data_IF_079638024340
#
_entry.id   IF_079638024340
#
_cell.length_a   1.000
_cell.length_b   1.000
_cell.length_c   1.000
_cell.angle_alpha   90.00
_cell.angle_beta   90.00
_cell.angle_gamma   90.00
#
_symmetry.space_group_name_H-M   'P 1'
#
loop_
_entity.id
_entity.type
_entity.pdbx_description
1 polymer ?
#
# COMPACT_ATOMS: atom_id res chain seq x y z
N UNK A 1 8.80 21.31 -13.47
CA UNK A 1 10.69 20.59 -13.70
C UNK A 1 10.15 19.07 -14.31
N UNK A 2 10.52 18.97 -15.88
CA UNK A 2 10.19 17.69 -16.50
C UNK A 2 11.36 17.26 -15.85
N UNK A 3 11.00 16.04 -15.54
CA UNK A 3 11.92 15.21 -15.26
C UNK A 3 12.49 14.43 -16.03
N UNK A 4 13.93 13.79 -16.54
CA UNK A 4 14.40 13.02 -17.56
C UNK A 4 14.15 12.11 -17.03
N UNK A 5 13.89 10.89 -18.70
CA UNK A 5 13.79 9.84 -18.43
C UNK A 5 14.05 8.88 -17.30
N UNK A 6 15.86 9.07 -17.15
CA UNK A 6 16.50 8.54 -16.79
C UNK A 6 16.18 9.02 -15.43
N UNK A 7 15.71 9.94 -14.41
CA UNK A 7 15.23 10.24 -13.05
C UNK A 7 14.22 9.39 -12.76
N UNK A 8 13.24 9.12 -14.07
CA UNK A 8 12.17 8.17 -13.64
C UNK A 8 12.45 6.54 -13.36
N UNK A 9 13.10 6.28 -14.09
CA UNK A 9 13.51 4.97 -14.42
C UNK A 9 14.67 4.76 -13.20
N UNK A 10 15.58 5.22 -12.55
CA UNK A 10 15.97 5.15 -10.97
C UNK A 10 15.28 5.09 -9.92
N UNK A 11 13.86 6.31 -10.03
CA UNK A 11 12.59 6.00 -9.23
C UNK A 11 12.03 4.79 -8.95
N UNK A 12 11.63 4.07 -9.89
CA UNK A 12 11.37 2.32 -9.96
C UNK A 12 12.09 1.51 -9.77
N UNK A 13 13.37 1.82 -9.35
CA UNK A 13 14.14 1.20 -8.56
C UNK A 13 14.57 1.06 -7.34
N UNK A 14 14.27 2.11 -6.63
CA UNK A 14 14.74 1.97 -5.34
C UNK A 14 13.14 2.51 -4.15
N UNK A 15 13.14 2.03 -3.19
CA UNK A 15 12.30 2.59 -2.13
C UNK A 15 11.50 3.66 -2.20
N UNK A 16 10.38 4.43 -2.05
CA UNK A 16 9.67 5.74 -1.55
C UNK A 16 10.17 6.04 -0.13
N UNK A 17 10.62 7.55 -0.62
CA UNK A 17 10.82 8.70 0.76
C UNK A 17 9.43 9.02 1.14
N UNK A 18 9.06 10.05 2.05
CA UNK A 18 8.15 10.63 2.20
C UNK A 18 7.72 11.20 0.91
N UNK A 19 6.45 11.49 0.90
CA UNK A 19 5.62 11.91 -0.65
C UNK A 19 4.64 12.26 0.19
N UNK A 20 4.04 13.77 -0.20
CA UNK A 20 3.01 14.43 0.52
C UNK A 20 2.27 15.30 -0.78
N UNK A 21 0.79 15.10 -0.66
CA UNK A 21 0.39 15.71 -1.82
C UNK A 21 -1.09 16.61 -0.75
N UNK A 22 -1.58 17.25 -1.88
CA UNK A 22 -2.70 17.89 -1.08
C UNK A 22 -4.11 17.99 -2.05
N UNK A 23 -5.13 17.39 -1.32
CA UNK A 23 -6.38 17.47 -1.53
C UNK A 23 -7.40 18.22 -1.02
N UNK A 24 -7.87 19.77 -1.60
CA UNK A 24 -8.18 20.52 -0.77
C UNK A 24 -7.79 20.90 0.44
N UNK A 25 -8.90 20.56 1.54
CA UNK A 25 -8.08 20.54 3.10
C UNK A 25 -8.11 19.86 3.63
N UNK A 26 -7.58 18.68 2.55
CA UNK A 26 -7.04 17.23 3.09
C UNK A 26 -4.93 16.66 2.73
N UNK A 27 -4.73 16.50 3.76
CA UNK A 27 -3.12 16.66 3.03
C UNK A 27 -3.24 15.11 3.16
N UNK A 28 -2.43 14.26 2.21
CA UNK A 28 -2.23 12.51 2.55
C UNK A 28 -0.86 12.62 1.91
N UNK A 29 -0.13 12.10 2.95
CA UNK A 29 1.44 12.01 2.86
C UNK A 29 1.58 10.27 3.04
N UNK A 30 2.55 9.40 2.23
CA UNK A 30 3.39 8.25 2.52
C UNK A 30 4.12 8.83 3.18
N UNK A 31 4.06 7.54 4.62
CA UNK A 31 4.73 7.41 5.52
C UNK A 31 5.58 6.03 5.52
N UNK A 32 6.98 6.05 4.94
CA UNK A 32 7.63 4.96 4.29
C UNK A 32 8.34 4.29 5.78
N UNK A 33 8.21 2.83 6.03
CA UNK A 33 8.72 2.15 6.95
C UNK A 33 9.81 1.42 6.57
N UNK A 34 9.79 0.73 5.21
CA UNK A 34 11.15 0.33 4.72
C UNK A 34 10.52 -0.94 2.85
N UNK A 35 11.07 -1.62 2.96
CA UNK A 35 10.66 -1.93 1.54
C UNK A 35 11.31 -3.51 1.65
N UNK A 36 10.49 -4.28 0.21
CA UNK A 36 10.82 -5.79 0.27
C UNK A 36 11.08 -5.74 -1.33
N UNK A 37 12.16 -7.15 -1.38
CA UNK A 37 12.28 -7.07 -2.87
C UNK A 37 11.55 -8.21 -3.36
N UNK A 38 10.73 -8.30 -4.03
CA UNK A 38 9.79 -9.35 -5.13
C UNK A 38 10.19 -10.33 -6.10
N UNK A 39 10.76 -11.19 -6.39
CA UNK A 39 11.09 -11.90 -7.63
C UNK A 39 10.28 -11.82 -8.79
N UNK A 40 10.18 -11.45 -9.81
CA UNK A 40 9.20 -11.08 -10.83
C UNK A 40 8.57 -12.79 -11.45
N UNK A 41 9.31 -13.39 -11.85
CA UNK A 41 8.96 -14.91 -12.49
C UNK A 41 8.04 -15.73 -11.12
N UNK A 42 8.47 -15.84 -10.34
CA UNK A 42 8.09 -15.92 -8.53
C UNK A 42 6.48 -15.57 -8.17
N UNK A 43 6.71 -13.90 -8.27
CA UNK A 43 5.20 -13.30 -8.04
C UNK A 43 4.46 -12.88 -9.13
N UNK A 44 4.80 -13.42 -10.54
CA UNK A 44 3.53 -12.92 -11.32
C UNK A 44 3.95 -13.91 -12.52
N UNK A 45 3.53 -15.70 -12.07
CA UNK A 45 3.71 -16.73 -12.60
C UNK A 45 3.00 -16.72 -13.97
N UNK A 46 2.13 -15.70 -14.67
CA UNK A 46 1.48 -15.51 -15.78
C UNK A 46 2.42 -14.79 -16.75
N UNK A 47 3.32 -14.37 -16.41
CA UNK A 47 4.19 -13.22 -17.03
C UNK A 47 5.12 -14.10 -17.85
N UNK A 48 5.30 -15.41 -17.44
CA UNK A 48 5.79 -16.31 -17.79
C UNK A 48 7.72 -16.00 -18.45
N UNK A 49 8.24 -14.95 -17.38
CA UNK A 49 9.82 -14.37 -17.54
C UNK A 49 9.62 -13.37 -18.45
N UNK A 50 8.42 -12.80 -19.15
CA UNK A 50 8.62 -11.38 -19.66
C UNK A 50 8.75 -10.06 -18.99
N UNK A 51 8.39 -9.83 -17.61
CA UNK A 51 8.83 -9.17 -16.94
C UNK A 51 10.25 -8.65 -16.78
N UNK A 52 11.01 -9.67 -16.45
CA UNK A 52 12.52 -9.20 -16.80
C UNK A 52 13.22 -8.87 -17.75
N UNK A 53 12.80 -9.38 -18.91
CA UNK A 53 13.04 -9.48 -20.41
C UNK A 53 12.57 -7.88 -21.13
N UNK A 54 10.77 -7.62 -20.94
CA UNK A 54 10.13 -6.47 -21.35
C UNK A 54 10.25 -5.41 -20.85
N UNK A 55 10.97 -5.39 -19.39
CA UNK A 55 10.54 -4.19 -18.35
C UNK A 55 11.58 -4.11 -17.70
N UNK A 56 12.66 -4.00 -18.05
CA UNK A 56 14.69 -4.00 -17.08
C UNK A 56 14.75 -3.01 -16.26
N UNK A 57 13.81 -1.81 -16.56
CA UNK A 57 13.41 -0.38 -15.79
C UNK A 57 13.19 -0.75 -14.67
N UNK A 58 12.40 -1.91 -14.30
CA UNK A 58 11.81 -1.98 -12.82
C UNK A 58 12.42 -2.37 -12.02
N UNK A 59 13.86 -3.40 -12.36
CA UNK A 59 14.56 -4.64 -11.96
C UNK A 59 15.61 -3.70 -11.13
N UNK A 60 15.90 -4.36 -9.92
CA UNK A 60 16.96 -3.53 -9.09
C UNK A 60 18.51 -4.19 -9.56
N UNK A 61 19.54 -3.98 -9.14
CA UNK A 61 20.71 -4.65 -9.28
C UNK A 61 20.96 -6.02 -9.11
N UNK A 62 19.66 -6.56 -8.38
CA UNK A 62 19.72 -8.39 -7.85
C UNK A 62 18.34 -8.85 -9.06
N UNK A 63 18.06 -8.10 -9.74
CA UNK A 63 17.01 -8.47 -10.96
C UNK A 63 15.49 -8.84 -9.69
N UNK A 64 15.58 -8.18 -8.91
CA UNK A 64 13.72 -8.46 -8.20
C UNK A 64 13.41 -6.52 -8.43
N UNK A 65 12.26 -6.88 -8.37
CA UNK A 65 11.32 -5.69 -8.28
C UNK A 65 11.43 -5.10 -6.68
N UNK A 66 11.38 -4.02 -6.55
CA UNK A 66 11.78 -2.98 -5.53
C UNK A 66 9.97 -2.50 -5.16
N UNK A 67 9.43 -3.31 -3.82
CA UNK A 67 8.09 -2.54 -3.30
C UNK A 67 8.35 -1.85 -2.02
N UNK A 68 7.78 -0.84 -2.30
CA UNK A 68 7.96 0.33 -0.55
C UNK A 68 7.05 -0.46 0.15
N UNK A 69 7.35 -0.42 1.13
CA UNK A 69 6.79 -0.48 2.55
C UNK A 69 6.12 0.61 3.60
N UNK A 70 5.14 0.87 3.96
CA UNK A 70 5.22 1.54 4.82
C UNK A 70 3.23 1.95 5.26
N UNK A 71 3.06 3.19 5.71
CA UNK A 71 1.59 3.55 5.25
C UNK A 71 1.56 4.76 4.55
N UNK A 72 0.15 5.06 4.71
CA UNK A 72 -0.72 6.50 3.91
C UNK A 72 -1.57 7.47 5.32
N UNK A 73 -0.90 8.78 5.57
CA UNK A 73 -1.14 9.38 6.51
C UNK A 73 -2.07 10.65 5.90
N UNK A 74 -3.44 10.69 6.68
CA UNK A 74 -4.26 11.67 5.75
C UNK A 74 -4.85 12.22 6.92
N UNK A 75 -4.43 13.56 6.49
CA UNK A 75 -4.59 14.77 7.94
C UNK A 75 -5.89 15.61 7.47
N UNK A 76 -6.73 16.15 8.15
CA UNK A 76 -7.99 17.08 8.06
C UNK A 76 -8.04 17.79 9.20
N UNK A 77 -7.25 19.30 9.14
CA UNK A 77 -7.55 19.83 10.16
C UNK A 77 -6.14 19.09 11.29
N UNK A 78 -7.06 19.08 12.50
CA UNK A 78 -5.51 18.33 13.90
C UNK A 78 -5.98 17.47 13.73
N UNK A 79 -6.61 16.33 13.09
CA UNK A 79 -7.16 15.02 12.87
C UNK A 79 -6.20 14.16 12.01
N UNK A 80 -5.70 13.17 12.40
CA UNK A 80 -5.48 12.16 11.90
C UNK A 80 -5.95 11.00 11.80
N UNK A 81 -5.32 10.17 10.44
CA UNK A 81 -5.51 8.94 10.33
C UNK A 81 -4.32 8.15 9.47
N UNK A 82 -4.11 6.55 9.75
CA UNK A 82 -3.44 6.05 9.23
C UNK A 82 -3.62 4.97 8.53
N UNK A 83 -3.96 5.03 7.03
CA UNK A 83 -3.99 4.01 6.18
C UNK A 83 -2.53 2.85 6.02
N UNK A 84 -2.66 1.66 6.82
CA UNK A 84 -1.75 0.81 7.01
C UNK A 84 -0.38 1.10 7.85
N UNK A 85 0.02 0.36 8.54
CA UNK A 85 1.17 0.55 9.54
C UNK A 85 2.56 0.06 9.45
N UNK A 86 2.87 -0.49 8.14
CA UNK A 86 4.18 -1.08 8.14
C UNK A 86 4.15 -2.46 7.90
N UNK A 87 5.48 -2.89 8.26
CA UNK A 87 6.17 -4.34 8.61
C UNK A 87 6.68 -4.11 10.01
N UNK A 88 6.91 -3.00 10.74
CA UNK A 88 7.28 -2.66 12.06
C UNK A 88 9.12 -3.04 11.41
N UNK A 89 9.38 -3.18 13.07
CA UNK A 89 10.66 -3.05 13.59
C UNK A 89 11.42 -4.89 13.18
N UNK A 90 11.37 -5.12 11.52
CA UNK A 90 11.53 -6.27 11.53
C UNK A 90 12.48 -6.87 10.33
N UNK A 91 12.82 -7.33 9.94
CA UNK A 91 13.56 -7.52 8.77
C UNK A 91 13.86 -9.18 8.77
N UNK A 92 13.43 -9.92 7.76
CA UNK A 92 13.44 -11.18 7.38
C UNK A 92 14.59 -11.27 6.29
N UNK A 93 15.19 -12.70 5.85
CA UNK A 93 15.81 -13.14 4.86
C UNK A 93 15.03 -13.07 3.42
N UNK A 94 15.63 -13.40 2.54
CA UNK A 94 15.01 -13.63 1.28
C UNK A 94 14.17 -15.05 1.44
N UNK A 95 13.23 -15.33 1.60
CA UNK A 95 12.55 -17.04 1.32
C UNK A 95 13.27 -18.14 0.25
N UNK A 96 13.58 -19.32 0.84
CA UNK A 96 14.39 -20.13 -0.29
C UNK A 96 13.66 -20.09 -1.34
N UNK A 97 12.02 -20.00 -1.34
CA UNK A 97 11.70 -20.26 -2.49
C UNK A 97 10.48 -18.93 -2.58
N UNK A 98 9.63 -18.91 -4.02
CA UNK A 98 8.80 -18.36 -4.30
C UNK A 98 8.74 -16.63 -4.10
N UNK A 99 8.09 -15.85 -3.83
CA UNK A 99 7.75 -14.52 -4.74
C UNK A 99 9.17 -13.55 -3.69
N UNK A 100 8.77 -13.78 -2.61
CA UNK A 100 9.24 -12.60 -1.07
C UNK A 100 11.05 -13.01 -1.70
N UNK A 101 11.55 -11.94 -2.07
CA UNK A 101 12.92 -11.74 -1.49
C UNK A 101 13.58 -11.37 -0.18
N UNK A 102 14.54 -10.43 -0.10
CA UNK A 102 14.36 -9.91 1.38
C UNK A 102 13.66 -8.70 2.04
N UNK A 103 13.01 -8.83 3.30
CA UNK A 103 12.18 -7.46 3.60
C UNK A 103 12.32 -6.91 4.78
N UNK A 104 12.70 -5.36 4.71
CA UNK A 104 12.73 -4.93 6.18
C UNK A 104 11.92 -4.04 6.53
N UNK A 105 11.64 -3.50 7.72
CA UNK A 105 10.80 -2.25 7.95
C UNK A 105 11.45 -1.73 9.68
N UNK A 106 10.47 -0.61 9.94
CA UNK A 106 10.92 -0.21 11.16
C UNK A 106 11.12 1.44 11.19
N UNK A 107 10.99 2.12 10.33
CA UNK A 107 11.23 3.42 10.15
C UNK A 107 9.57 4.36 10.17
N UNK A 108 8.87 3.64 9.81
CA UNK A 108 7.39 4.15 10.38
C UNK A 108 7.53 5.32 11.18
N UNK A 109 7.57 4.96 12.45
CA UNK A 109 7.35 6.30 13.33
C UNK A 109 8.58 7.21 13.55
N UNK A 110 9.81 7.55 13.15
CA UNK A 110 10.63 7.89 12.49
C UNK A 110 9.77 9.16 11.13
N UNK A 111 9.24 8.24 10.51
CA UNK A 111 8.75 9.06 9.13
C UNK A 111 7.42 9.90 9.54
N UNK A 112 7.17 9.13 10.59
CA UNK A 112 5.72 9.67 11.48
C UNK A 112 6.05 11.16 11.97
N UNK A 113 7.35 11.19 12.41
CA UNK A 113 7.99 12.34 13.40
C UNK A 113 8.50 13.35 12.59
N UNK A 114 8.89 13.14 11.26
CA UNK A 114 9.25 13.86 10.16
C UNK A 114 8.14 14.83 9.99
N UNK A 115 6.85 14.17 9.43
CA UNK A 115 5.89 14.80 9.10
C UNK A 115 5.03 15.54 10.54
N UNK A 116 6.06 15.36 11.58
CA UNK A 116 5.56 16.71 12.59
C UNK A 116 4.61 15.45 13.41
N UNK A 117 4.00 14.41 13.51
CA UNK A 117 2.88 13.75 14.08
C UNK A 117 3.97 12.27 14.87
N UNK A 118 3.37 12.32 16.23
CA UNK A 118 3.55 10.96 17.38
C UNK A 118 2.69 10.42 17.31
N UNK A 119 2.93 8.83 17.43
CA UNK A 119 1.38 7.97 17.05
C UNK A 119 0.26 7.81 18.19
N UNK A 120 0.59 8.97 19.27
CA UNK A 120 -0.58 9.43 20.06
C UNK A 120 -1.40 10.25 19.63
N UNK A 121 -1.36 10.62 18.06
CA UNK A 121 -2.23 11.56 17.22
C UNK A 121 -2.84 11.08 16.10
N UNK A 122 -2.45 10.00 15.99
CA UNK A 122 -3.46 9.07 15.00
C UNK A 122 -4.67 8.81 15.71
N UNK A 123 -5.81 9.11 15.51
CA UNK A 123 -7.46 8.29 15.97
C UNK A 123 -7.55 7.12 15.34
N UNK A 124 -7.37 6.71 14.62
CA UNK A 124 -7.26 5.45 13.65
C UNK A 124 -6.04 5.06 12.85
N UNK A 125 -6.26 3.30 12.89
CA UNK A 125 -5.55 2.93 12.13
C UNK A 125 -6.54 2.16 11.41
N UNK A 126 -6.59 2.12 9.61
CA UNK A 126 -7.45 1.18 9.24
C UNK A 126 -6.76 0.58 8.24
N UNK A 127 -6.80 -0.69 7.81
CA UNK A 127 -5.84 -1.81 7.73
C UNK A 127 -6.51 -1.86 5.39
N UNK A 128 -5.90 -1.81 4.76
CA UNK A 128 -6.12 -2.10 3.25
C UNK A 128 -6.62 -4.15 3.69
N UNK A 129 -5.58 -4.90 4.31
CA UNK A 129 -5.85 -5.77 4.80
C UNK A 129 -4.42 -6.50 5.99
N UNK A 130 -4.64 -8.01 5.93
CA UNK A 130 -3.90 -8.31 7.37
C UNK A 130 -2.86 -9.43 6.86
N UNK A 131 -2.40 -8.61 6.27
CA UNK A 131 -0.78 -9.19 5.62
C UNK A 131 0.12 -8.20 6.51
N UNK A 132 1.29 -9.17 7.16
CA UNK A 132 2.53 -8.64 7.78
C UNK A 132 3.15 -7.23 7.93
N UNK A 133 3.24 -7.03 5.74
CA UNK A 133 3.84 -5.38 5.82
C UNK A 133 2.69 -4.50 5.80
N UNK A 134 1.45 -4.08 6.39
CA UNK A 134 0.19 -3.87 6.51
C UNK A 134 0.52 -3.51 7.81
N UNK A 135 0.34 -4.65 8.66
CA UNK A 135 0.19 -4.43 10.48
C UNK A 135 0.68 -4.34 11.34
N UNK A 136 2.14 -4.22 10.55
CA UNK A 136 3.78 -4.42 11.71
C UNK A 136 3.67 -3.49 12.84
N UNK A 137 3.55 -2.43 13.07
CA UNK A 137 3.37 -1.72 14.34
C UNK A 137 2.49 -1.48 15.03
N UNK A 138 1.10 -2.20 14.16
CA UNK A 138 0.26 -1.89 15.00
C UNK A 138 -0.45 -3.27 16.62
N UNK A 139 0.87 -3.89 15.92
CA UNK A 139 0.57 -5.12 17.29
C UNK A 139 2.15 -4.99 17.60
N UNK A 140 2.87 -4.75 17.15
CA UNK A 140 4.25 -4.38 17.97
C UNK A 140 4.53 -3.13 19.03
N UNK A 141 5.55 -3.31 20.10
CA UNK A 141 5.70 -2.58 21.26
C UNK A 141 6.39 -1.31 20.78
N UNK A 142 6.13 -0.22 21.08
CA UNK A 142 6.79 1.44 21.10
C UNK A 142 8.39 1.05 21.27
N UNK A 143 9.13 1.76 20.74
CA UNK A 143 10.84 1.89 21.19
C UNK A 143 10.69 1.77 22.41
N UNK A 144 11.40 1.14 23.29
CA UNK A 144 11.66 1.87 24.79
C UNK A 144 10.17 1.65 25.53
N UNK A 145 8.79 1.30 25.18
CA UNK A 145 8.17 1.06 25.90
C UNK A 145 7.38 -0.65 26.23
N UNK A 146 6.37 -0.61 27.31
CA UNK A 146 5.75 -1.90 27.30
C UNK A 146 4.27 -1.57 26.52
N UNK A 147 4.16 -0.87 25.52
CA UNK A 147 3.09 -0.80 25.28
C UNK A 147 2.60 -0.86 23.79
N UNK A 148 1.93 -0.80 22.96
CA UNK A 148 1.59 -0.87 21.34
C UNK A 148 1.90 0.76 21.03
N UNK A 149 2.81 0.89 19.68
CA UNK A 149 2.94 2.22 19.48
C UNK A 149 1.45 2.85 18.97
N UNK A 150 0.70 2.23 18.37
CA UNK A 150 -1.14 2.84 18.45
C UNK A 150 -2.03 2.37 19.06
N UNK A 151 -1.61 1.90 20.38
CA UNK A 151 -2.28 1.22 21.74
C UNK A 151 -3.73 1.98 22.13
N UNK A 152 -4.01 3.28 21.85
CA UNK A 152 -5.09 4.41 21.95
C UNK A 152 -6.21 4.31 20.71
N UNK A 153 -5.48 3.74 19.72
CA UNK A 153 -6.01 4.21 18.15
C UNK A 153 -7.29 3.13 17.90
N UNK A 154 -8.28 3.25 17.19
CA UNK A 154 -8.94 2.27 16.46
C UNK A 154 -8.61 1.23 15.77
N UNK A 155 -8.85 0.26 15.23
CA UNK A 155 -8.05 -0.30 14.41
C UNK A 155 -9.42 -1.24 13.56
N UNK A 156 -9.55 -0.06 12.52
CA UNK A 156 -10.51 -0.83 11.32
C UNK A 156 -10.46 -1.27 10.14
N UNK A 157 -10.87 -2.30 9.99
CA UNK A 157 -10.59 -3.78 8.81
C UNK A 157 -11.76 -4.02 8.85
N UNK A 158 -12.00 -4.67 7.32
CA UNK A 158 -13.26 -4.84 6.97
C UNK A 158 -13.89 -6.24 7.84
N UNK A 159 -15.14 -6.21 7.52
CA UNK A 159 -15.58 -7.34 8.53
C UNK A 159 -14.93 -8.59 7.78
N UNK A 160 -15.38 -9.10 6.48
CA UNK A 160 -14.62 -10.21 5.62
C UNK A 160 -13.10 -10.45 5.79
N UNK A 161 -12.77 -9.50 6.59
CA UNK A 161 -10.96 -9.76 6.57
C UNK A 161 -10.88 -10.47 7.97
N UNK A 162 -11.43 -9.53 8.68
CA UNK A 162 -11.36 -10.17 10.12
C UNK A 162 -12.14 -11.38 10.25
N UNK A 163 -12.57 -12.04 9.56
CA UNK A 163 -13.27 -13.46 9.89
C UNK A 163 -12.34 -14.39 9.41
N UNK A 164 -11.15 -13.96 8.67
CA UNK A 164 -10.26 -15.23 8.49
C UNK A 164 -9.14 -14.54 9.12
N UNK A 165 -9.14 -13.81 10.24
CA UNK A 165 -8.17 -13.65 10.96
C UNK A 165 -7.07 -14.96 11.59
N UNK A 166 -7.93 -16.33 11.10
CA UNK A 166 -7.07 -17.46 11.16
C UNK A 166 -5.81 -17.73 10.46
N UNK A 167 -5.82 -16.97 9.53
CA UNK A 167 -4.54 -17.03 8.17
C UNK A 167 -3.56 -16.05 8.98
N UNK A 168 -3.75 -15.43 9.94
CA UNK A 168 -2.45 -14.56 10.57
C UNK A 168 -1.70 -15.31 12.01
N UNK A 169 -0.67 -15.30 12.24
CA UNK A 169 0.10 -15.15 13.02
C UNK A 169 -1.03 -15.28 14.83
N UNK A 170 -0.93 -16.05 15.68
CA UNK A 170 -1.34 -16.22 16.68
C UNK A 170 -1.02 -14.48 17.67
N UNK A 171 0.24 -14.63 17.32
CA UNK A 171 0.60 -12.84 18.37
C UNK A 171 0.25 -11.73 18.06
N UNK A 172 0.02 -11.79 16.22
CA UNK A 172 -0.55 -10.96 15.90
C UNK A 172 -1.94 -10.51 16.32
N UNK A 173 -3.00 -11.46 16.08
CA UNK A 173 -4.44 -12.10 16.13
C UNK A 173 -4.50 -11.66 17.83
N UNK A 174 -3.64 -11.47 19.24
CA UNK A 174 -4.00 -11.31 20.16
C UNK A 174 -3.43 -9.64 20.73
N UNK A 175 -2.62 -9.53 19.63
CA UNK A 175 -1.78 -8.13 19.51
C UNK A 175 -3.33 -6.79 19.03
N UNK A 176 -3.40 -7.93 17.78
CA UNK A 176 -4.62 -6.63 17.16
C UNK A 176 -6.44 -6.70 17.72
N UNK A 177 -6.66 -8.08 18.18
CA UNK A 177 -8.12 -8.21 18.87
C UNK A 177 -8.62 -7.52 19.88
N UNK A 178 -7.65 -6.70 21.00
CA UNK A 178 -8.29 -5.26 21.62
C UNK A 178 -8.89 -4.11 21.01
N UNK A 179 -8.47 -3.90 19.54
CA UNK A 179 -8.64 -2.69 19.34
C UNK A 179 -9.00 -2.78 17.84
N UNK A 180 -9.51 -4.08 17.08
CA UNK A 180 -10.45 -4.15 16.10
C UNK A 180 -11.62 -3.72 16.49
N UNK A 181 -12.12 -2.84 15.34
CA UNK A 181 -13.67 -2.41 14.77
C UNK A 181 -13.85 -3.54 13.35
N UNK A 182 -14.74 -3.67 13.39
CA UNK A 182 -15.18 -3.63 11.60
C UNK A 182 -15.83 -2.64 10.94
N UNK A 183 -15.71 -2.70 9.86
CA UNK A 183 -16.14 -1.71 9.21
C UNK A 183 -16.90 -2.31 7.42
N UNK A 184 -17.95 -1.48 7.52
CA UNK A 184 -18.75 -2.65 6.42
C UNK A 184 -18.85 -1.37 5.22
N UNK A 185 -19.00 -2.38 4.05
CA UNK A 185 -18.35 -1.57 2.55
C UNK A 185 -19.40 0.07 2.69
N UNK A 186 -18.61 0.58 1.52
CA UNK A 186 -19.01 1.93 1.50
C UNK A 186 -18.94 2.82 2.94
N UNK A 187 -18.66 2.53 4.32
CA UNK A 187 -18.75 3.12 5.34
C UNK A 187 -17.87 4.01 5.52
N UNK A 188 -18.07 5.60 5.64
CA UNK A 188 -17.16 7.25 5.97
C UNK A 188 -16.59 6.31 7.43
N UNK A 189 -15.18 6.59 7.03
CA UNK A 189 -14.47 5.83 8.31
C UNK A 189 -13.80 7.25 8.99
N UNK A 190 -13.47 8.38 8.59
CA UNK A 190 -13.11 9.33 8.38
C UNK A 190 -13.26 10.58 7.88
N UNK A 191 -13.05 11.93 8.02
CA UNK A 191 -13.78 13.21 7.16
C UNK A 191 -13.04 12.74 5.68
N UNK A 192 -14.04 12.62 4.66
CA UNK A 192 -13.88 12.49 3.50
C UNK A 192 -13.24 11.13 2.99
N UNK A 193 -13.14 10.05 4.08
CA UNK A 193 -12.29 8.74 3.74
C UNK A 193 -13.42 7.30 4.00
N UNK A 194 -13.75 6.80 2.88
CA UNK A 194 -14.82 5.98 2.48
C UNK A 194 -13.86 4.60 2.31
N UNK A 195 -14.16 3.85 3.32
CA UNK A 195 -13.98 1.96 2.72
C UNK A 195 -14.67 1.90 1.62
N UNK A 196 -13.81 0.69 0.40
CA UNK A 196 -14.65 0.06 -0.33
C UNK A 196 -13.94 -1.50 -0.47
N UNK A 197 -14.64 -2.16 0.06
CA UNK A 197 -14.03 -3.89 0.09
C UNK A 197 -14.10 -4.10 -1.29
N UNK A 198 -13.03 -4.91 -2.08
CA UNK A 198 -12.13 -5.29 -3.05
C UNK A 198 -11.41 -6.36 -3.21
N UNK A 199 -12.08 -7.46 -2.36
CA UNK A 199 -11.83 -8.64 -2.14
C UNK A 199 -11.20 -9.37 -3.66
N UNK A 200 -10.06 -10.28 -3.25
CA UNK A 200 -9.74 -10.86 -4.52
C UNK A 200 -7.71 -10.96 -4.26
N UNK A 201 -7.49 -10.09 -3.18
CA UNK A 201 -6.10 -10.07 -3.13
C UNK A 201 -6.07 -10.99 -1.42
N UNK A 202 -6.69 -10.67 -0.83
CA UNK A 202 -6.92 -11.14 0.14
C UNK A 202 -8.72 -11.18 0.37
N UNK A 203 -9.24 -11.98 1.40
CA UNK A 203 -10.85 -12.26 1.48
C UNK A 203 -11.78 -11.28 1.51
N UNK A 204 -11.38 -10.42 2.67
CA UNK A 204 -11.39 -8.76 3.05
C UNK A 204 -10.35 -7.72 2.38
N UNK A 205 -9.70 -7.90 1.30
CA UNK A 205 -9.39 -6.65 0.62
C UNK A 205 -10.49 -5.51 0.63
N UNK A 206 -9.75 -4.32 1.07
CA UNK A 206 -10.33 -2.60 0.83
C UNK A 206 -9.30 -2.01 -0.05
N UNK A 207 -9.78 -1.22 -0.18
CA UNK A 207 -9.60 -0.04 -0.73
C UNK A 207 -10.00 1.46 0.05
N UNK A 208 -9.12 2.61 0.39
CA UNK A 208 -9.96 3.98 0.27
C UNK A 208 -10.24 4.80 -0.43
N UNK A 209 -11.24 5.63 -0.55
CA UNK A 209 -11.73 6.47 -1.51
C UNK A 209 -11.53 7.27 -0.43
N UNK A 210 -10.65 8.42 -1.24
CA UNK A 210 -10.39 9.71 0.12
C UNK A 210 -11.11 11.27 -1.44
N UNK A 211 -12.02 11.75 -0.67
CA UNK A 211 -12.04 13.23 -1.26
C UNK A 211 -12.27 14.19 -0.94
N UNK A 212 -12.33 15.37 -1.03
CA UNK A 212 -11.83 16.85 -0.71
C UNK A 212 -11.45 17.91 -1.95
N UNK A 213 -12.27 19.03 -1.39
CA UNK A 213 -11.90 19.92 -2.40
C UNK A 213 -12.45 19.75 -3.87
N UNK A 214 -13.14 18.35 -4.41
CA UNK A 214 -13.72 18.31 -5.44
C UNK A 214 -12.38 17.47 -6.52
N UNK A 215 -11.48 17.15 -5.69
CA UNK A 215 -10.73 15.82 -5.91
C UNK A 215 -10.85 14.63 -5.06
N UNK A 216 -9.98 13.63 -5.87
CA UNK A 216 -10.51 12.08 -5.41
C UNK A 216 -8.72 11.19 -5.38
N UNK A 217 -8.92 10.70 -4.43
CA UNK A 217 -7.86 9.90 -4.42
C UNK A 217 -8.04 8.57 -4.05
N UNK A 218 -7.49 7.07 -4.50
CA UNK A 218 -7.80 5.90 -4.22
C UNK A 218 -6.69 4.85 -3.48
N UNK A 219 -6.35 4.81 -2.38
CA UNK A 219 -5.11 4.18 -1.84
C UNK A 219 -5.94 2.22 -1.87
N UNK A 220 -4.72 2.06 -2.54
CA UNK A 220 -5.92 0.31 -3.80
C UNK A 220 -4.99 -0.37 -3.33
N UNK A 221 -4.32 -0.19 -1.76
CA UNK A 221 -3.67 -1.64 -1.00
C UNK A 221 -2.89 -2.48 -2.57
N UNK A 222 -3.02 -3.60 -1.89
CA UNK A 222 -2.45 -5.17 -2.87
C UNK A 222 -3.12 -5.31 -4.00
N UNK A 223 -4.50 -4.33 -4.13
CA UNK A 223 -4.85 -4.57 -5.53
C UNK A 223 -3.70 -4.46 -7.46
N UNK A 224 -2.79 -3.80 -6.44
CA UNK A 224 -1.85 -3.48 -7.74
C UNK A 224 -0.02 -3.54 -6.32
N UNK A 225 0.62 -4.38 -7.22
CA UNK A 225 1.94 -4.61 -7.01
C UNK A 225 3.29 -3.55 -7.15
N UNK A 226 2.88 -3.54 -8.64
CA UNK A 226 3.76 -2.99 -9.15
C UNK A 226 2.97 -1.94 -10.17
N UNK A 227 3.48 -0.86 -10.61
CA UNK A 227 3.05 0.03 -11.69
C UNK A 227 2.95 -0.75 -13.41
N UNK A 228 3.62 -1.98 -13.44
CA UNK A 228 3.64 -2.87 -14.61
C UNK A 228 2.24 -3.35 -14.44
N UNK A 229 1.51 -3.40 -13.72
CA UNK A 229 0.16 -4.38 -13.50
C UNK A 229 -0.80 -3.64 -14.14
N UNK A 230 -0.72 -2.18 -14.08
CA UNK A 230 -1.64 -0.84 -14.71
C UNK A 230 -1.73 -1.40 -16.32
N UNK A 231 -0.44 -1.90 -17.01
CA UNK A 231 -0.62 -1.89 -18.44
C UNK A 231 -1.13 -3.80 -18.68
N UNK A 232 -0.95 -4.19 -17.24
CA UNK A 232 -1.59 -5.57 -17.63
C UNK A 232 -2.37 -6.34 -16.07
N UNK A 233 -3.53 -5.57 -16.18
CA UNK A 233 -4.27 -5.88 -14.87
C UNK A 233 -5.01 -7.12 -15.27
N UNK A 234 -4.89 -8.45 -16.21
CA UNK A 234 -5.12 -9.62 -16.00
C UNK A 234 -3.57 -10.22 -15.14
N UNK A 235 -2.71 -9.99 -14.92
CA UNK A 235 -1.51 -10.32 -14.52
C UNK A 235 -1.86 -10.22 -12.73
N UNK A 236 -2.21 -11.54 -12.42
CA UNK A 236 -2.14 -11.67 -10.97
C UNK A 236 -1.17 -12.45 -9.90
N UNK A 237 -0.85 -11.82 -8.94
CA UNK A 237 0.15 -12.37 -8.27
C UNK A 237 0.03 -13.58 -7.35
N UNK A 238 1.54 -14.46 -7.05
CA UNK A 238 1.08 -15.11 -5.85
C UNK A 238 1.10 -15.05 -4.60
N UNK A 239 0.54 -14.15 -4.13
CA UNK A 239 -0.17 -13.57 -3.43
C UNK A 239 -1.20 -13.49 -3.06
N UNK A 240 -2.37 -13.32 -4.18
CA UNK A 240 -3.92 -13.27 -4.34
C UNK A 240 -4.37 -14.88 -4.39
N UNK A 241 -5.21 -14.44 -2.94
CA UNK A 241 -5.87 -15.69 -2.49
C UNK A 241 -7.36 -16.14 -3.35
N UNK A 242 -7.70 -15.09 -4.58
CA UNK A 242 -8.67 -15.51 -5.65
C UNK A 242 -8.42 -14.78 -6.67
N UNK A 243 -7.05 -15.36 -7.42
CA UNK A 243 -6.71 -14.84 -8.62
C UNK A 243 -7.35 -14.27 -9.58
N UNK A 244 -8.28 -14.84 -9.91
CA UNK A 244 -9.44 -14.30 -11.05
C UNK A 244 -10.36 -13.03 -10.80
N UNK A 245 -10.38 -13.26 -9.29
CA UNK A 245 -11.79 -12.04 -8.43
C UNK A 245 -10.27 -10.94 -8.27
N UNK A 246 -9.50 -11.01 -8.10
CA UNK A 246 -8.35 -9.89 -7.82
C UNK A 246 -8.02 -9.65 -8.95
N UNK A 247 -8.20 -10.61 -10.37
CA UNK A 247 -7.67 -9.82 -12.03
C UNK A 247 -8.87 -8.79 -12.51
N UNK A 248 -9.87 -9.07 -12.47
CA UNK A 248 -11.44 -8.67 -12.40
C UNK A 248 -11.58 -7.16 -11.41
N UNK A 249 -11.42 -7.17 -10.89
CA UNK A 249 -11.10 -5.78 -9.26
C UNK A 249 -9.67 -5.04 -10.43
N UNK A 250 -8.50 -5.83 -10.59
CA UNK A 250 -8.22 -4.46 -11.20
C UNK A 250 -8.17 -4.41 -12.61
N UNK A 251 -8.97 -4.37 -13.25
CA UNK A 251 -9.48 -3.80 -14.81
C UNK A 251 -10.40 -2.95 -14.31
N UNK A 252 -11.20 -3.16 -13.12
CA UNK A 252 -12.22 -2.01 -12.67
C UNK A 252 -11.33 -0.56 -11.94
N UNK A 253 -10.50 -1.07 -11.12
CA UNK A 253 -9.80 -0.07 -10.69
C UNK A 253 -8.59 0.13 -11.76
N UNK A 254 -8.27 -0.20 -12.64
CA UNK A 254 -7.49 0.95 -13.63
C UNK A 254 -8.00 1.70 -14.53
N UNK A 255 -9.44 1.14 -14.95
CA UNK A 255 -10.11 2.14 -15.61
C UNK A 255 -10.92 2.72 -14.93
N UNK A 256 -10.84 2.86 -13.39
CA UNK A 256 -11.34 4.15 -12.47
C UNK A 256 -10.22 4.98 -12.70
N UNK A 257 -8.90 4.69 -12.23
CA UNK A 257 -7.31 4.92 -11.96
C UNK A 257 -7.25 6.10 -13.33
N UNK A 258 -8.28 5.93 -14.57
CA UNK A 258 -8.04 6.60 -15.82
C UNK A 258 -9.01 7.74 -15.84
N UNK A 259 -9.63 8.02 -14.91
CA UNK A 259 -10.59 9.09 -14.98
C UNK A 259 -9.93 10.32 -14.54
N UNK A 260 -10.25 11.86 -15.43
CA UNK A 260 -9.06 12.58 -15.27
C UNK A 260 -8.92 13.19 -14.45
N UNK A 261 -9.91 13.28 -12.77
CA UNK A 261 -9.80 13.71 -11.51
C UNK A 261 -9.22 12.80 -10.45
N UNK A 262 -8.94 11.65 -10.97
CA UNK A 262 -8.80 10.46 -9.75
C UNK A 262 -7.13 10.41 -9.59
N UNK A 263 -6.39 10.82 -8.48
CA UNK A 263 -5.31 9.88 -8.25
C UNK A 263 -5.14 8.83 -7.89
N UNK A 264 -3.97 8.16 -8.32
CA UNK A 264 -3.99 6.82 -7.29
C UNK A 264 -3.16 6.75 -6.39
N UNK A 265 -3.00 5.97 -5.35
CA UNK A 265 -2.03 5.89 -4.64
C UNK A 265 -1.61 4.46 -4.07
N UNK A 266 -0.29 3.66 -4.49
CA UNK A 266 0.06 2.36 -4.83
C UNK A 266 1.38 1.96 -3.55
N UNK A 267 0.93 1.81 -2.45
CA UNK A 267 2.21 1.60 -1.27
C UNK A 267 3.09 0.69 -2.12
N UNK A 268 3.08 -0.39 -2.74
CA UNK A 268 4.06 -0.79 -3.33
C UNK A 268 4.79 -0.48 -4.71
N UNK A 269 4.15 0.80 -4.91
CA UNK A 269 5.36 0.99 -6.27
C UNK A 269 6.31 2.20 -6.38
N UNK A 270 7.76 1.17 -5.28
CA UNK A 270 8.75 1.63 -5.17
C UNK A 270 8.46 3.60 -5.11
N UNK A 271 9.89 4.37 -5.77
CA UNK A 271 9.51 5.77 -4.80
C UNK A 271 8.43 6.54 -6.51
N UNK A 272 7.62 5.76 -6.69
CA UNK A 272 6.48 6.62 -7.27
C UNK A 272 5.04 5.97 -7.10
N UNK A 273 4.71 5.92 -5.64
CA UNK A 273 3.81 5.85 -4.88
C UNK A 273 2.39 6.79 -5.40
N UNK A 274 2.64 7.49 -6.22
CA UNK A 274 1.38 8.60 -5.69
C UNK A 274 1.25 8.78 -7.39
N UNK A 275 0.47 8.77 -8.22
CA UNK A 275 0.28 8.73 -9.97
C UNK A 275 -0.93 8.74 -10.16
N UNK A 276 -1.23 9.23 -11.83
CA UNK A 276 -2.52 8.72 -12.39
C UNK A 276 -2.04 7.69 -13.76
N UNK A 277 -3.08 7.10 -13.76
CA UNK A 277 -3.23 6.37 -15.37
C UNK A 277 -3.48 7.23 -16.57
N UNK A 278 -3.02 7.20 -17.26
CA UNK A 278 -2.68 7.65 -18.43
C UNK A 278 -2.06 6.55 -19.67
N UNK A 279 -3.80 7.26 -20.94
CA UNK A 279 -3.04 6.25 -22.34
C UNK A 279 -1.43 6.80 -22.54
N UNK A 280 -0.93 5.55 -23.18
CA UNK A 280 0.51 5.38 -23.41
C UNK A 280 0.56 4.38 -24.65
N UNK A 281 0.09 5.23 -25.89
CA UNK A 281 -0.10 4.25 -27.23
C UNK A 281 -1.83 3.90 -27.12
N UNK A 282 -1.58 2.41 -27.34
CA UNK A 282 -2.52 1.87 -26.88
C UNK A 282 -3.37 1.12 -25.20
N UNK A 283 -1.83 1.11 -24.68
CA UNK A 283 -2.19 0.69 -23.19
C UNK A 283 -2.31 2.22 -22.23
N UNK A 284 -2.11 1.88 -21.17
CA UNK A 284 -2.38 2.86 -19.95
C UNK A 284 -1.14 2.61 -19.09
N UNK A 285 -0.66 3.26 -18.59
CA UNK A 285 0.09 3.26 -18.31
C UNK A 285 0.17 4.65 -16.68
N UNK A 286 0.89 3.94 -15.97
CA UNK A 286 1.01 4.75 -14.57
C UNK A 286 2.09 5.88 -14.70
N UNK A 287 1.51 7.58 -14.51
CA UNK A 287 2.13 8.22 -14.49
C UNK A 287 2.35 9.29 -13.15
N UNK A 288 3.56 8.78 -12.40
CA UNK A 288 4.24 9.53 -11.07
C UNK A 288 3.56 10.50 -10.93
N UNK A 289 2.89 11.27 -10.33
CA UNK A 289 3.21 12.49 -9.75
C UNK A 289 4.49 13.09 -9.24
N UNK A 290 4.81 14.45 -9.02
CA UNK A 290 5.88 14.78 -8.44
C UNK A 290 5.31 15.80 -6.90
N UNK A 291 5.52 14.77 -5.86
CA UNK A 291 4.99 14.81 -4.51
C UNK A 291 5.85 14.95 -3.34
#
# INVERSE_FOLDING_TARGET
MTYSAIDREERLRRPAGIRSIQLGDTRVSYVPDGAVQLRPRDLIPDATGEVGAAHPEYLDESGSLVASIGGLLVENGDRALLIDAGFGPQSWPPAPDGPRGAIHGGALLDSLAQLGRRPEQIEAVAFSHLHPDHTGWAWQLAPGADRLAFAHADYLVSEPEWDRRDLLDTQEVVGLTPHIRTVADGQEIFPGVRMRITAGHSPGHAEYVITSGGQRLIAFGDALHSPIQVAHPEWSTAFDHDPARAADHRRQLVSELAEPDTIGFGIHFADVVFGRVRRDGDDLAWRPLDA
#
